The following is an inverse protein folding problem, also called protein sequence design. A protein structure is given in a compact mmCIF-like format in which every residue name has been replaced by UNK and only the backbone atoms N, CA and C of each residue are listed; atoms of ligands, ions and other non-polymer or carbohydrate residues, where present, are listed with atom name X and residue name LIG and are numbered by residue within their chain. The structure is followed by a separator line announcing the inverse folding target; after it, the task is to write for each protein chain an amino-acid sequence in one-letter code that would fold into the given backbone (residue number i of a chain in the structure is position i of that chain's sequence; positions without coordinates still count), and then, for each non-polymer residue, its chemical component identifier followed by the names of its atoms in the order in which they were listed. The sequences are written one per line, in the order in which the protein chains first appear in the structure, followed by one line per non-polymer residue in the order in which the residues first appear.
data_IF_809750214723
#
_entry.id   IF_809750214723
#
_cell.length_a   1.000
_cell.length_b   1.000
_cell.length_c   1.000
_cell.angle_alpha   90.00
_cell.angle_beta   90.00
_cell.angle_gamma   90.00
#
_symmetry.space_group_name_H-M   'P 1'
#
loop_
_entity.id
_entity.type
_entity.pdbx_description
1 polymer ?
#
# COMPACT_ATOMS: atom_id res chain seq x y z
N UNK A 1 -10.02 38.41 -7.67
CA UNK A 1 -8.55 38.48 -6.78
C UNK A 1 -7.59 37.86 -8.10
N UNK A 2 -6.82 38.64 -8.24
CA UNK A 2 -5.44 38.35 -9.22
C UNK A 2 -4.22 38.26 -8.27
N UNK A 3 -3.50 37.37 -8.06
CA UNK A 3 -2.28 36.85 -7.17
C UNK A 3 -1.02 36.84 -8.38
N UNK A 4 -0.12 37.39 -8.81
CA UNK A 4 1.02 37.20 -9.70
C UNK A 4 1.92 37.35 -8.26
N UNK A 5 2.56 35.94 -9.06
CA UNK A 5 3.67 35.48 -8.10
C UNK A 5 5.04 35.43 -8.97
N UNK A 6 6.35 35.83 -8.65
CA UNK A 6 7.33 35.16 -9.11
C UNK A 6 7.27 33.57 -8.66
N UNK A 7 7.92 32.77 -9.69
CA UNK A 7 7.96 31.48 -9.95
C UNK A 7 9.55 31.01 -10.26
N UNK A 8 10.51 30.77 -9.59
CA UNK A 8 11.66 30.25 -10.51
C UNK A 8 11.45 29.10 -11.32
N UNK A 9 12.08 28.71 -12.80
CA UNK A 9 12.03 28.26 -13.76
C UNK A 9 11.52 26.08 -13.36
N UNK A 10 12.54 26.36 -12.50
CA UNK A 10 12.53 24.91 -11.96
C UNK A 10 10.77 24.57 -10.47
N UNK A 11 10.96 25.14 -10.31
CA UNK A 11 9.28 25.45 -9.36
C UNK A 11 8.52 25.25 -10.41
N UNK A 12 8.33 26.37 -11.61
CA UNK A 12 7.51 26.11 -12.86
C UNK A 12 7.86 24.63 -13.81
N UNK A 13 8.35 24.44 -13.55
CA UNK A 13 8.76 22.81 -14.28
C UNK A 13 7.90 22.02 -13.80
N UNK A 14 8.18 21.63 -12.33
CA UNK A 14 7.78 20.80 -11.06
C UNK A 14 6.26 21.13 -11.27
N UNK A 15 5.54 22.09 -11.12
CA UNK A 15 4.31 22.57 -11.18
C UNK A 15 3.65 22.20 -12.45
N UNK A 16 4.39 22.49 -14.01
CA UNK A 16 4.19 21.77 -15.22
C UNK A 16 4.08 20.18 -15.08
N UNK A 17 5.32 19.47 -14.38
CA UNK A 17 4.96 18.43 -14.45
C UNK A 17 3.70 17.66 -13.66
N UNK A 18 3.37 18.40 -12.39
CA UNK A 18 2.13 17.85 -12.11
C UNK A 18 0.82 18.06 -12.53
N UNK A 19 0.88 18.99 -12.92
CA UNK A 19 -0.34 19.23 -14.02
C UNK A 19 -1.31 18.86 -15.24
N UNK A 20 0.40 17.86 -15.97
CA UNK A 20 0.52 17.10 -16.69
C UNK A 20 -0.47 15.89 -15.89
N UNK A 21 0.49 15.62 -15.09
CA UNK A 21 0.13 13.71 -14.49
C UNK A 21 -1.36 13.85 -13.80
N UNK A 22 -1.86 15.45 -13.36
CA UNK A 22 -3.19 14.81 -12.53
C UNK A 22 -4.28 15.65 -13.44
N UNK A 23 -3.45 15.70 -14.98
CA UNK A 23 -4.55 16.33 -15.75
C UNK A 23 -5.74 18.20 -15.91
N UNK A 24 -4.69 18.71 -14.53
CA UNK A 24 -5.36 20.33 -13.60
C UNK A 24 -4.59 21.25 -14.75
N UNK A 25 -5.20 22.40 -14.69
CA UNK A 25 -4.49 23.61 -15.47
C UNK A 25 -3.54 23.58 -14.37
N UNK A 26 -2.59 24.56 -14.98
CA UNK A 26 -1.40 25.03 -14.00
C UNK A 26 -1.76 26.15 -13.04
N UNK A 27 -2.17 26.68 -12.72
CA UNK A 27 -2.99 27.12 -11.79
C UNK A 27 -3.26 26.29 -10.56
N UNK A 28 -4.34 25.61 -10.93
CA UNK A 28 -4.88 24.42 -9.89
C UNK A 28 -3.80 23.89 -9.12
N UNK A 29 -2.71 22.77 -10.39
CA UNK A 29 -1.96 22.72 -9.59
C UNK A 29 -0.63 23.19 -8.57
N UNK A 30 -0.56 24.24 -8.98
CA UNK A 30 -0.13 25.33 -7.92
C UNK A 30 -0.64 25.55 -6.65
N UNK A 31 -1.70 26.06 -6.92
CA UNK A 31 -2.81 26.14 -6.03
C UNK A 31 -2.47 25.04 -4.69
N UNK A 32 -2.16 23.71 -5.64
CA UNK A 32 -2.92 22.36 -4.46
C UNK A 32 -1.56 21.59 -4.02
N UNK A 33 -0.46 22.48 -4.84
CA UNK A 33 1.14 22.11 -4.37
C UNK A 33 1.65 22.99 -3.16
N UNK A 34 0.99 24.23 -2.85
CA UNK A 34 0.70 25.38 -2.06
C UNK A 34 0.15 25.17 -1.03
N UNK A 35 -1.33 24.54 -0.83
CA UNK A 35 -1.80 23.98 0.09
C UNK A 35 -1.64 22.54 0.43
N UNK A 36 -0.83 21.51 0.00
CA UNK A 36 -0.26 20.34 0.75
C UNK A 36 0.79 20.69 1.34
N UNK A 37 1.83 21.64 1.34
CA UNK A 37 2.78 22.00 1.83
C UNK A 37 1.79 22.90 2.91
N UNK A 38 1.47 23.48 3.25
CA UNK A 38 0.33 24.29 4.20
C UNK A 38 -0.53 23.77 5.12
N UNK A 39 -1.15 22.26 4.86
CA UNK A 39 -1.80 21.53 6.07
C UNK A 39 -0.62 20.77 7.19
N UNK A 40 -1.63 21.42 7.76
CA UNK A 40 -0.55 21.08 9.02
C UNK A 40 -0.30 19.45 8.92
N UNK A 41 0.70 18.62 8.94
CA UNK A 41 0.63 17.26 8.69
C UNK A 41 -0.12 17.01 9.73
N UNK A 42 -1.16 16.17 9.29
CA UNK A 42 -2.27 15.24 10.35
C UNK A 42 -0.92 14.05 10.48
N UNK A 43 -0.25 14.61 11.89
CA UNK A 43 0.20 13.19 12.25
C UNK A 43 -0.98 12.69 12.40
N UNK A 44 -1.12 11.72 11.62
CA UNK A 44 -1.31 10.05 12.30
C UNK A 44 -0.64 9.52 12.85
N UNK A 45 -0.76 9.87 13.88
CA UNK A 45 -0.29 9.37 15.69
C UNK A 45 0.22 7.67 14.92
N UNK A 46 1.48 7.49 14.93
CA UNK A 46 1.75 6.02 14.35
C UNK A 46 0.73 5.38 15.34
N UNK A 47 0.15 4.91 15.22
CA UNK A 47 -0.51 3.83 15.71
C UNK A 47 0.19 2.92 16.30
N UNK A 48 0.83 2.79 17.57
CA UNK A 48 1.86 2.68 18.19
C UNK A 48 2.63 0.99 17.70
N UNK A 49 3.58 1.57 16.55
CA UNK A 49 3.91 0.11 15.53
C UNK A 49 4.74 -0.28 17.25
N UNK A 50 4.00 -1.31 18.02
CA UNK A 50 4.85 -1.96 18.49
C UNK A 50 5.39 -2.85 18.47
N UNK A 51 6.88 -3.10 19.51
CA UNK A 51 8.06 -3.71 18.43
C UNK A 51 7.37 -5.37 19.24
N UNK A 52 7.43 -6.57 18.02
CA UNK A 52 7.87 -7.64 18.78
C UNK A 52 8.32 -7.72 19.55
N UNK A 53 8.22 -8.43 21.01
CA UNK A 53 8.94 -8.58 22.24
C UNK A 53 10.27 -9.12 21.82
N UNK A 54 10.05 -10.76 20.81
CA UNK A 54 10.82 -11.54 20.54
C UNK A 54 11.16 -11.32 18.90
N UNK A 55 10.99 -10.84 18.16
CA UNK A 55 11.49 -10.84 16.95
C UNK A 55 12.18 -9.43 16.52
N UNK A 56 11.64 -8.70 17.42
CA UNK A 56 12.41 -7.00 17.36
C UNK A 56 11.75 -6.20 16.10
N UNK A 57 10.88 -6.85 15.63
CA UNK A 57 10.27 -6.17 14.22
C UNK A 57 9.04 -5.53 14.70
N UNK A 58 9.06 -3.66 13.75
CA UNK A 58 8.28 -3.35 14.31
C UNK A 58 6.70 -3.77 13.65
N UNK A 59 5.70 -4.09 14.27
CA UNK A 59 4.28 -4.57 14.31
C UNK A 59 3.62 -3.31 14.34
N UNK A 60 2.43 -3.28 13.28
CA UNK A 60 1.32 -2.55 13.05
C UNK A 60 0.27 -3.13 13.96
N UNK A 61 0.06 -2.40 14.75
CA UNK A 61 -1.46 -2.84 15.39
C UNK A 61 -2.65 -2.32 13.92
N UNK A 62 -3.07 -3.45 13.26
CA UNK A 62 -3.48 -3.14 12.09
C UNK A 62 -5.27 -3.88 12.77
N UNK A 63 -6.33 -2.88 12.05
CA UNK A 63 -7.39 -3.50 12.08
C UNK A 63 -7.79 -4.62 11.62
N UNK A 64 -6.94 -5.57 11.37
CA UNK A 64 -7.10 -6.76 11.24
C UNK A 64 -7.92 -7.87 11.55
N UNK A 65 -8.62 -8.41 11.04
CA UNK A 65 -9.69 -9.56 11.78
C UNK A 65 -8.81 -10.78 12.58
N UNK A 66 -9.27 -10.82 13.82
CA UNK A 66 -8.33 -12.05 14.09
C UNK A 66 -8.62 -13.56 13.41
N UNK A 67 -7.16 -14.07 12.91
CA UNK A 67 -7.69 -15.22 12.26
C UNK A 67 -7.85 -16.19 13.21
N UNK A 68 -8.68 -17.02 12.66
CA UNK A 68 -8.94 -18.06 13.33
C UNK A 68 -7.98 -19.11 12.90
N UNK A 69 -8.27 -20.10 13.79
CA UNK A 69 -7.64 -21.68 13.27
C UNK A 69 -8.39 -22.39 11.97
N UNK A 70 -9.63 -22.34 11.98
CA UNK A 70 -10.06 -22.53 10.50
C UNK A 70 -9.37 -21.68 9.20
N UNK A 71 -9.36 -20.56 9.56
CA UNK A 71 -8.58 -19.87 8.65
C UNK A 71 -7.30 -20.20 7.97
N UNK A 72 -6.26 -20.60 9.46
CA UNK A 72 -4.76 -20.86 8.95
C UNK A 72 -4.72 -22.09 8.70
N UNK A 73 -5.89 -23.39 8.86
CA UNK A 73 -5.94 -24.41 7.50
C UNK A 73 -5.73 -23.97 6.57
N UNK A 74 -6.91 -23.65 6.06
CA UNK A 74 -7.58 -23.10 4.71
C UNK A 74 -6.12 -22.76 4.05
N UNK A 75 -5.63 -21.64 4.82
CA UNK A 75 -4.26 -20.98 3.88
C UNK A 75 -3.14 -22.15 4.02
N UNK A 76 -3.22 -23.07 4.34
CA UNK A 76 -1.91 -23.79 4.71
C UNK A 76 -2.41 -24.95 3.19
N UNK A 77 -3.79 -25.36 3.01
CA UNK A 77 -4.23 -26.70 2.29
C UNK A 77 -4.39 -25.82 0.98
N UNK A 78 -4.32 -24.46 1.04
CA UNK A 78 -4.24 -23.80 -0.62
C UNK A 78 -2.81 -23.73 -0.91
N UNK A 79 -1.95 -23.35 -0.02
CA UNK A 79 -0.73 -23.31 -0.66
C UNK A 79 0.15 -24.44 -0.91
N UNK A 80 -0.12 -25.99 0.04
CA UNK A 80 0.12 -27.24 -1.01
C UNK A 80 -0.44 -27.62 -1.73
N UNK A 81 -1.65 -26.92 -2.39
CA UNK A 81 -1.88 -27.45 -3.47
C UNK A 81 -1.20 -26.40 -4.91
N UNK A 82 -0.77 -25.73 -4.39
CA UNK A 82 -0.08 -24.57 -5.49
C UNK A 82 1.16 -24.73 -5.91
N UNK A 83 2.27 -25.92 -4.68
CA UNK A 83 3.13 -26.47 -4.33
C UNK A 83 3.16 -27.45 -5.56
N UNK A 84 2.46 -28.71 -5.44
CA UNK A 84 1.86 -29.96 -5.95
C UNK A 84 1.32 -29.49 -7.62
N UNK A 85 0.54 -28.22 -7.80
CA UNK A 85 0.79 -27.71 -9.70
C UNK A 85 2.58 -27.39 -9.69
N UNK A 86 2.66 -26.82 -9.40
CA UNK A 86 4.06 -26.33 -9.81
C UNK A 86 5.32 -27.38 -10.36
N UNK A 87 4.98 -28.65 -9.11
CA UNK A 87 5.34 -29.47 -9.41
C UNK A 87 5.44 -30.73 -10.73
N UNK A 88 4.44 -30.19 -11.41
CA UNK A 88 3.78 -30.34 -12.45
C UNK A 88 2.61 -31.81 -12.59
N UNK A 89 2.16 -31.96 -10.82
CA UNK A 89 0.73 -32.84 -10.65
C UNK A 89 -0.42 -32.53 -11.32
N UNK A 90 -0.64 -33.91 -11.87
CA UNK A 90 -2.67 -33.39 -12.45
C UNK A 90 -3.34 -33.26 -11.57
N UNK A 91 -4.18 -32.41 -11.65
CA UNK A 91 -5.99 -32.25 -11.02
C UNK A 91 -5.99 -33.44 -10.18
N UNK A 92 -6.21 -34.69 -10.35
CA UNK A 92 -6.98 -35.82 -10.11
C UNK A 92 -5.59 -36.46 -9.33
N UNK A 93 -4.11 -36.22 -9.19
CA UNK A 93 -3.16 -37.08 -8.59
C UNK A 93 -3.12 -36.39 -7.68
N UNK A 94 -3.64 -34.87 -7.50
CA UNK A 94 -3.45 -33.86 -6.40
C UNK A 94 -4.64 -33.82 -5.33
N UNK A 95 -5.53 -34.88 -6.10
CA UNK A 95 -7.17 -34.56 -4.89
C UNK A 95 -6.79 -36.21 -4.98
N UNK A 96 -5.94 -36.92 -4.95
CA UNK A 96 -5.81 -38.57 -4.32
C UNK A 96 -4.49 -38.54 -3.43
N UNK A 97 -3.62 -37.14 -3.47
CA UNK A 97 -2.13 -37.10 -2.44
C UNK A 97 -2.89 -35.77 -1.32
N UNK A 98 -4.02 -35.59 -1.51
CA UNK A 98 -4.83 -35.13 -0.58
C UNK A 98 -5.44 -35.49 0.49
N UNK A 99 -6.00 -36.98 -0.27
CA UNK A 99 -6.82 -38.17 0.70
C UNK A 99 -6.34 -38.96 1.40
N UNK A 100 -5.15 -39.34 0.85
CA UNK A 100 -4.07 -39.86 2.14
C UNK A 100 -3.28 -39.55 2.83
#
# INVERSE_FOLDING_TARGET
MRLTINLDDDLYAMARAHAVTSKLSISKAISDLLRHTRQPAIQSIPHSQGIHPISGFPVSKGDGRPLTEEDIRRSIEDEDVRHLELMGLTPEQIEKAMQS
#
